data_IF_372213796859
#
_entry.id   IF_372213796859
#
_cell.length_a   1.000
_cell.length_b   1.000
_cell.length_c   1.000
_cell.angle_alpha   90.00
_cell.angle_beta   90.00
_cell.angle_gamma   90.00
#
_symmetry.space_group_name_H-M   'P 1'
#
loop_
_entity.id
_entity.type
_entity.pdbx_description
1 polymer ?
#
# COMPACT_ATOMS: atom_id res chain seq x y z
N UNK A 1 13.34 -5.49 3.00
CA UNK A 1 14.32 -4.31 3.50
C UNK A 1 15.44 -4.41 2.51
N UNK A 2 15.94 -3.33 1.46
CA UNK A 2 16.75 -2.51 1.27
C UNK A 2 17.93 -2.34 2.02
N UNK A 3 19.13 -2.29 1.76
CA UNK A 3 19.85 -1.27 2.48
C UNK A 3 20.20 -0.12 1.35
N UNK A 4 20.47 0.70 1.55
CA UNK A 4 20.92 2.20 0.53
C UNK A 4 22.03 2.83 1.17
N UNK A 5 22.62 3.73 0.41
CA UNK A 5 23.69 4.81 0.82
C UNK A 5 23.69 5.47 -0.04
N UNK A 6 23.61 6.95 0.30
CA UNK A 6 23.24 7.71 -0.30
C UNK A 6 24.14 8.47 -0.97
N UNK A 7 25.70 8.36 -0.33
CA UNK A 7 26.90 8.52 -0.63
C UNK A 7 27.44 8.16 -1.50
N UNK A 8 26.86 6.97 -2.46
CA UNK A 8 27.42 6.24 -3.37
C UNK A 8 26.41 6.19 -4.51
N UNK A 9 25.19 7.03 -4.13
CA UNK A 9 24.09 6.92 -5.03
C UNK A 9 23.94 8.85 -5.79
N UNK A 10 24.51 9.62 -5.87
CA UNK A 10 24.74 10.94 -6.64
C UNK A 10 23.25 10.71 -7.61
N UNK A 11 22.87 10.87 -8.05
CA UNK A 11 22.45 10.48 -9.08
C UNK A 11 21.00 10.11 -8.75
N UNK A 12 20.66 9.38 -7.80
CA UNK A 12 19.22 8.76 -7.12
C UNK A 12 18.94 7.52 -8.11
N UNK A 13 20.23 6.89 -8.78
CA UNK A 13 19.51 5.60 -9.78
C UNK A 13 19.18 4.06 -8.99
N UNK A 14 20.13 4.24 -7.84
CA UNK A 14 19.71 3.00 -7.32
C UNK A 14 18.20 2.91 -6.26
N UNK A 15 18.35 4.23 -5.72
CA UNK A 15 16.69 4.65 -5.04
C UNK A 15 15.53 4.55 -6.03
N UNK A 16 16.04 4.75 -7.41
CA UNK A 16 14.51 4.99 -7.96
C UNK A 16 14.37 3.62 -8.47
N UNK A 17 15.44 2.45 -8.74
CA UNK A 17 14.97 1.19 -9.02
C UNK A 17 14.88 0.66 -7.90
N UNK A 18 14.77 0.65 -6.13
CA UNK A 18 14.28 0.29 -4.90
C UNK A 18 13.11 1.19 -5.05
N UNK A 19 12.28 2.29 -4.93
CA UNK A 19 10.80 2.55 -5.20
C UNK A 19 10.29 2.05 -6.43
N UNK A 20 10.73 2.14 -7.34
CA UNK A 20 9.97 1.58 -8.67
C UNK A 20 9.78 0.30 -9.19
N UNK A 21 10.63 -0.44 -8.02
CA UNK A 21 10.36 -1.90 -8.33
C UNK A 21 10.02 -2.89 -6.98
N UNK A 22 10.44 -2.82 -5.74
CA UNK A 22 10.15 -3.70 -4.60
C UNK A 22 8.99 -2.98 -4.12
N UNK A 23 9.18 -1.56 -3.92
CA UNK A 23 8.08 -0.65 -3.34
C UNK A 23 6.13 -0.93 -4.19
N UNK A 24 7.23 -0.91 -5.55
CA UNK A 24 5.52 -0.74 -6.41
C UNK A 24 4.93 -2.36 -6.17
N UNK A 25 6.09 -3.75 -5.99
CA UNK A 25 5.83 -4.96 -6.17
C UNK A 25 5.07 -5.51 -4.65
N UNK A 26 5.89 -4.87 -3.59
CA UNK A 26 4.89 -4.44 -2.11
C UNK A 26 3.61 -4.26 -1.82
N UNK A 27 3.30 -3.12 -2.79
CA UNK A 27 1.86 -2.45 -3.14
C UNK A 27 0.62 -2.85 -3.56
N UNK A 28 1.54 -3.81 -4.68
CA UNK A 28 0.48 -5.05 -5.20
C UNK A 28 0.14 -5.99 -4.45
N UNK A 29 1.23 -6.67 -3.63
CA UNK A 29 0.80 -7.92 -2.94
C UNK A 29 -0.48 -6.83 -1.57
N UNK A 30 -0.08 -5.62 -1.36
CA UNK A 30 -0.71 -4.87 -0.21
C UNK A 30 -2.19 -4.79 -0.94
N UNK A 31 -2.46 -4.28 -2.14
CA UNK A 31 -3.10 -4.28 -2.60
C UNK A 31 -4.57 -5.46 -2.68
N UNK A 32 -3.66 -6.65 -3.23
CA UNK A 32 -4.34 -7.80 -3.05
C UNK A 32 -5.29 -8.28 -1.56
N UNK A 33 -4.46 -8.04 -0.71
CA UNK A 33 -4.88 -8.04 0.65
C UNK A 33 -6.03 -7.22 0.74
N UNK A 34 -6.21 -6.26 0.75
CA UNK A 34 -6.48 -4.70 1.43
C UNK A 34 -7.79 -4.83 0.33
N UNK A 35 -8.22 -5.36 -1.10
CA UNK A 35 -9.47 -5.26 -1.45
C UNK A 35 -10.12 -6.85 -0.90
N UNK A 36 -8.96 -7.37 -1.23
CA UNK A 36 -9.58 -9.05 -0.39
C UNK A 36 -10.47 -9.14 0.69
N UNK A 37 -9.78 -8.16 1.72
CA UNK A 37 -10.40 -7.97 2.82
C UNK A 37 -11.43 -6.86 2.99
N UNK A 38 -11.61 -5.87 2.44
CA UNK A 38 -12.81 -4.85 2.32
C UNK A 38 -13.65 -5.64 1.30
N UNK A 39 -13.97 -5.94 0.67
CA UNK A 39 -15.10 -6.66 -0.39
C UNK A 39 -14.81 -7.79 -0.81
N UNK A 40 -14.64 -9.04 0.05
CA UNK A 40 -14.33 -10.28 -0.76
C UNK A 40 -15.01 -10.93 -1.44
N UNK A 41 -16.67 -10.48 -1.70
CA UNK A 41 -17.07 -10.86 -2.66
C UNK A 41 -17.25 -10.50 -3.99
N UNK A 42 -16.49 -9.19 -4.26
CA UNK A 42 -15.83 -8.66 -5.05
C UNK A 42 -14.60 -8.59 -5.58
N UNK A 43 -13.94 -8.40 -4.90
CA UNK A 43 -12.48 -8.41 -4.83
C UNK A 43 -11.69 -9.37 -4.51
N UNK A 44 -12.27 -10.15 -3.87
CA UNK A 44 -11.65 -11.90 -3.46
C UNK A 44 -11.92 -12.71 -4.40
N UNK A 45 -11.55 -14.07 -3.82
CA UNK A 45 -11.82 -15.32 -4.82
C UNK A 45 -12.63 -15.98 -4.70
N UNK A 46 -13.16 -16.04 -3.13
CA UNK A 46 -14.14 -17.19 -2.70
C UNK A 46 -13.21 -18.29 -1.83
N UNK A 47 -13.94 -18.95 -1.76
CA UNK A 47 -13.22 -20.21 -1.27
C UNK A 47 -12.14 -20.98 -1.86
N UNK A 48 -11.06 -21.14 -1.00
CA UNK A 48 -9.97 -21.55 -1.97
C UNK A 48 -10.38 -23.42 -2.46
N UNK A 49 -11.38 -24.08 -1.70
CA UNK A 49 -12.39 -25.10 -1.85
C UNK A 49 -12.45 -25.78 -3.12
N UNK A 50 -13.06 -24.65 -3.92
CA UNK A 50 -13.90 -24.94 -5.32
C UNK A 50 -12.94 -24.28 -6.44
N UNK A 51 -11.61 -23.58 -6.29
CA UNK A 51 -11.10 -22.89 -7.35
C UNK A 51 -10.70 -23.69 -8.87
N UNK A 52 -11.12 -23.46 -9.76
CA UNK A 52 -10.62 -23.58 -10.68
C UNK A 52 -9.68 -22.93 -11.69
N UNK A 53 -8.62 -23.12 -11.19
CA UNK A 53 -7.46 -22.20 -12.09
C UNK A 53 -7.98 -21.90 -13.72
N UNK A 54 -7.41 -20.90 -14.02
CA UNK A 54 -7.72 -20.38 -15.43
C UNK A 54 -6.43 -20.24 -15.74
N UNK A 55 -5.69 -20.65 -16.08
CA UNK A 55 -4.16 -20.16 -16.78
C UNK A 55 -3.48 -19.32 -15.70
N UNK A 56 -3.00 -18.29 -16.10
CA UNK A 56 -2.44 -17.38 -14.88
C UNK A 56 -2.87 -16.29 -15.07
N UNK A 57 -4.23 -16.09 -15.85
CA UNK A 57 -5.38 -14.80 -15.10
C UNK A 57 -6.24 -15.25 -13.98
N UNK A 58 -6.59 -16.50 -13.71
CA UNK A 58 -7.18 -15.88 -12.13
C UNK A 58 -7.66 -17.43 -11.90
N UNK A 59 -9.21 -17.56 -11.49
CA UNK A 59 -9.55 -18.82 -10.45
C UNK A 59 -11.26 -18.32 -10.72
N UNK A 60 -11.68 -19.52 -11.26
CA UNK A 60 -13.42 -19.52 -11.23
C UNK A 60 -13.70 -20.55 -9.77
N UNK A 61 -14.80 -19.96 -8.77
CA UNK A 61 -14.88 -20.66 -7.89
C UNK A 61 -15.93 -21.44 -8.07
N UNK A 62 -15.63 -22.32 -8.08
CA UNK A 62 -17.43 -23.32 -8.40
C UNK A 62 -17.33 -24.13 -10.39
N UNK A 63 -18.31 -24.90 -10.04
CA UNK A 63 -18.23 -25.04 -11.38
C UNK A 63 -18.64 -24.01 -12.88
N UNK A 64 -19.05 -22.74 -12.18
CA UNK A 64 -19.62 -21.91 -13.06
C UNK A 64 -19.30 -20.64 -12.61
N UNK A 65 -19.39 -19.44 -12.92
CA UNK A 65 -19.00 -17.95 -12.30
C UNK A 65 -18.20 -17.12 -12.73
N UNK A 66 -17.92 -16.15 -12.67
CA UNK A 66 -17.13 -14.96 -12.98
C UNK A 66 -15.15 -15.30 -12.59
N UNK A 67 -14.53 -14.92 -13.54
CA UNK A 67 -13.43 -14.94 -13.11
C UNK A 67 -13.26 -14.28 -12.39
N UNK A 68 -12.27 -14.51 -10.82
CA UNK A 68 -11.16 -13.98 -9.71
C UNK A 68 -10.32 -13.97 -9.74
N UNK A 69 -9.55 -12.35 -9.45
CA UNK A 69 -8.28 -11.74 -9.64
C UNK A 69 -7.38 -12.05 -8.35
N UNK A 70 -8.56 -12.05 -7.03
CA UNK A 70 -8.22 -11.80 -5.72
C UNK A 70 -7.76 -12.75 -5.28
N UNK A 71 -7.49 -12.89 -3.71
CA UNK A 71 -6.84 -13.68 -2.99
C UNK A 71 -8.42 -14.52 -1.92
N UNK A 72 -8.15 -15.93 -1.97
CA UNK A 72 -9.21 -16.62 -1.13
C UNK A 72 -10.03 -16.21 -0.19
N UNK A 73 -10.65 -16.49 0.63
CA UNK A 73 -10.88 -16.36 1.97
C UNK A 73 -10.30 -16.38 3.00
N UNK A 74 -9.27 -17.64 2.63
CA UNK A 74 -8.45 -18.41 4.24
C UNK A 74 -7.13 -17.72 3.90
N UNK A 75 -7.02 -16.69 3.08
CA UNK A 75 -5.81 -15.96 2.74
C UNK A 75 -5.75 -14.63 3.80
N UNK A 76 -6.96 -14.27 4.32
CA UNK A 76 -7.39 -13.39 4.91
C UNK A 76 -8.38 -13.43 6.13
N UNK A 77 -8.72 -14.66 5.73
CA UNK A 77 -9.55 -14.95 7.07
C UNK A 77 -9.75 -16.44 7.74
N UNK A 78 -9.80 -16.62 9.15
CA UNK A 78 -9.98 -17.80 9.45
C UNK A 78 -11.41 -17.95 10.37
N UNK A 79 -12.36 -19.03 9.38
CA UNK A 79 -13.60 -19.36 9.84
C UNK A 79 -14.65 -17.87 9.35
N UNK A 80 -15.35 -16.66 10.13
CA UNK A 80 -16.23 -16.27 10.18
C UNK A 80 -15.43 -14.64 10.56
N UNK A 81 -13.91 -15.11 10.34
CA UNK A 81 -12.98 -13.94 11.54
C UNK A 81 -12.02 -13.69 10.38
N UNK A 82 -11.90 -12.06 10.07
CA UNK A 82 -10.47 -11.62 9.88
C UNK A 82 -9.36 -12.03 10.36
N UNK A 83 -8.03 -12.53 9.92
CA UNK A 83 -6.61 -12.32 10.74
C UNK A 83 -5.89 -11.28 10.09
N UNK A 84 -6.58 -10.62 8.84
CA UNK A 84 -5.59 -9.60 8.31
C UNK A 84 -6.61 -8.51 8.19
N UNK A 85 -6.22 -7.38 9.09
CA UNK A 85 -6.25 -5.88 9.47
C UNK A 85 -6.45 -5.10 7.49
N UNK A 86 -7.34 -4.37 7.41
CA UNK A 86 -6.98 -4.05 5.59
C UNK A 86 -6.35 -2.73 5.74
N UNK A 87 -5.12 -2.58 6.02
CA UNK A 87 -3.59 -1.63 5.73
C UNK A 87 -3.28 -1.26 4.50
N UNK A 88 -3.34 0.14 4.18
CA UNK A 88 -2.05 0.91 3.06
C UNK A 88 -1.08 0.61 3.81
N UNK A 89 0.15 0.53 2.57
CA UNK A 89 1.22 0.28 2.95
C UNK A 89 1.78 1.27 3.58
N UNK A 90 2.81 1.51 4.52
CA UNK A 90 4.13 2.31 4.95
C UNK A 90 5.38 1.61 3.93
N UNK A 91 6.29 3.27 3.88
CA UNK A 91 7.14 3.28 3.01
C UNK A 91 8.09 4.08 4.11
N UNK A 92 9.15 3.30 4.60
CA UNK A 92 9.63 4.07 5.68
C UNK A 92 11.52 4.43 4.76
N UNK A 93 11.63 5.51 4.41
CA UNK A 93 13.13 5.88 3.26
C UNK A 93 14.49 6.47 4.43
N UNK A 94 15.08 6.19 4.39
CA UNK A 94 16.49 6.83 5.01
C UNK A 94 17.17 7.41 3.66
N UNK A 95 17.10 8.76 2.75
CA UNK A 95 17.40 9.19 2.09
C UNK A 95 17.46 10.55 1.80
N UNK A 96 18.41 11.57 1.25
CA UNK A 96 18.26 12.99 1.11
C UNK A 96 16.86 13.19 0.65
N UNK A 97 15.71 14.08 0.92
CA UNK A 97 14.71 14.44 0.57
C UNK A 97 14.53 14.84 -0.82
N UNK A 98 14.81 15.53 -1.29
CA UNK A 98 15.21 15.96 -2.67
C UNK A 98 15.74 14.77 -3.34
N UNK A 99 16.18 13.88 -2.79
CA UNK A 99 16.50 12.69 -3.78
C UNK A 99 15.34 12.21 -4.15
N UNK A 100 14.44 11.71 -3.08
CA UNK A 100 12.70 10.56 -3.15
C UNK A 100 12.23 12.19 -4.20
N UNK A 101 12.00 13.17 -3.68
CA UNK A 101 11.33 13.60 -4.33
C UNK A 101 11.83 13.86 -6.56
N UNK A 102 13.10 14.25 -6.28
CA UNK A 102 13.66 13.69 -7.96
C UNK A 102 13.03 12.72 -8.66
N UNK A 103 13.17 11.46 -7.39
CA UNK A 103 12.54 10.13 -8.11
C UNK A 103 11.06 10.24 -8.47
N UNK A 104 10.70 10.64 -7.76
CA UNK A 104 8.19 10.51 -7.48
C UNK A 104 8.52 11.38 -8.71
N UNK A 105 8.91 12.49 -8.77
CA UNK A 105 8.94 13.35 -10.45
C UNK A 105 8.98 13.19 -11.40
N UNK A 106 10.18 12.06 -11.20
CA UNK A 106 10.32 11.06 -12.72
C UNK A 106 9.59 10.11 -12.79
N UNK A 107 8.56 9.65 -11.83
CA UNK A 107 8.02 8.76 -12.24
C UNK A 107 6.46 8.43 -11.91
N UNK A 108 5.80 8.47 -12.63
CA UNK A 108 4.41 8.82 -12.60
C UNK A 108 3.38 7.98 -12.14
N UNK A 109 4.22 6.70 -11.21
CA UNK A 109 3.33 5.59 -11.43
C UNK A 109 3.63 5.80 -9.54
N UNK A 110 5.00 6.36 -9.03
CA UNK A 110 5.77 6.76 -7.04
C UNK A 110 4.42 8.20 -7.34
N UNK A 111 4.17 8.83 -8.49
CA UNK A 111 3.03 10.43 -8.06
C UNK A 111 1.73 9.97 -8.00
N UNK A 112 1.43 8.54 -8.41
CA UNK A 112 -0.28 7.88 -8.52
C UNK A 112 -0.54 7.23 -6.90
N UNK A 113 0.50 6.60 -6.92
CA UNK A 113 0.73 5.67 -5.14
C UNK A 113 0.66 6.70 -4.24
N UNK A 114 1.73 7.77 -4.16
CA UNK A 114 1.98 8.12 -3.00
C UNK A 114 0.84 9.88 -2.87
N UNK A 115 0.07 10.25 -3.88
CA UNK A 115 -0.50 11.53 -4.14
C UNK A 115 -2.15 10.97 -4.17
N UNK A 116 -2.31 9.80 -4.22
CA UNK A 116 -3.47 9.26 -4.10
C UNK A 116 -3.73 8.60 -2.71
N UNK A 117 -2.96 8.50 -1.88
CA UNK A 117 -2.44 8.04 -0.16
C UNK A 117 -2.74 6.60 -0.43
N UNK A 118 -2.19 5.73 -1.75
CA UNK A 118 -2.15 4.56 -1.61
C UNK A 118 -1.16 3.41 -0.89
N UNK A 119 0.15 4.26 -0.71
CA UNK A 119 0.94 3.97 -0.19
C UNK A 119 1.63 5.22 0.56
N UNK A 120 2.01 5.44 2.22
CA UNK A 120 2.38 6.43 2.96
C UNK A 120 3.50 6.39 2.69
N UNK A 121 4.59 7.72 3.04
CA UNK A 121 5.67 7.94 3.10
C UNK A 121 6.31 8.12 4.39
N UNK A 122 7.03 7.91 5.01
CA UNK A 122 7.86 8.32 5.94
C UNK A 122 9.25 8.74 5.35
N UNK A 123 10.00 9.55 5.55
CA UNK A 123 11.68 9.57 5.11
C UNK A 123 12.11 10.23 5.84
N UNK A 124 13.89 10.23 6.40
CA UNK A 124 14.43 11.14 7.03
C UNK A 124 15.80 11.05 6.17
N UNK A 125 16.95 12.10 6.58
CA UNK A 125 17.94 12.03 5.57
C UNK A 125 19.30 11.45 6.37
N UNK A 126 19.03 11.29 7.81
CA UNK A 126 19.74 10.95 8.68
C UNK A 126 19.36 10.15 9.47
N UNK A 127 20.00 9.66 10.46
CA UNK A 127 19.58 8.20 11.78
C UNK A 127 18.82 9.33 12.78
N UNK A 128 19.58 10.55 12.87
CA UNK A 128 19.17 11.33 14.21
C UNK A 128 17.98 12.64 13.40
N UNK A 129 17.76 12.84 12.95
CA UNK A 129 16.58 13.57 12.27
C UNK A 129 14.75 13.14 12.07
N UNK A 130 14.37 13.85 12.30
CA UNK A 130 12.61 13.87 12.72
C UNK A 130 12.64 12.97 11.12
N UNK A 131 11.52 12.17 11.42
CA UNK A 131 10.22 11.34 10.15
C UNK A 131 9.73 12.59 9.82
N UNK A 132 9.60 12.95 8.48
CA UNK A 132 8.48 13.68 7.56
C UNK A 132 8.09 12.86 7.01
N UNK A 133 6.89 13.17 6.62
CA UNK A 133 5.35 12.83 5.74
C UNK A 133 5.97 13.44 4.42
N UNK A 134 5.95 12.46 3.77
CA UNK A 134 5.48 13.13 1.91
C UNK A 134 4.13 13.23 1.66
N UNK A 135 4.01 14.14 1.17
CA UNK A 135 2.31 14.84 0.57
C UNK A 135 2.48 15.90 -0.59
N UNK A 136 1.62 15.57 -1.57
CA UNK A 136 1.43 16.47 -2.77
C UNK A 136 1.73 18.26 -2.23
N UNK A 137 1.55 18.53 -1.24
CA UNK A 137 2.25 19.98 -0.84
C UNK A 137 3.59 20.07 -0.78
N UNK A 138 4.63 19.20 -0.61
CA UNK A 138 5.77 18.60 0.45
C UNK A 138 5.62 18.00 1.32
N UNK A 139 6.99 18.17 2.03
CA UNK A 139 7.44 17.35 3.31
C UNK A 139 6.57 18.12 4.32
N UNK A 140 6.08 17.60 4.96
CA UNK A 140 5.41 17.63 6.70
C UNK A 140 6.16 16.84 7.71
N UNK A 141 6.13 17.69 8.80
CA UNK A 141 6.54 16.64 10.26
C UNK A 141 5.13 15.60 10.65
N UNK A 142 5.81 14.06 10.32
CA UNK A 142 4.73 13.36 10.90
C UNK A 142 4.15 13.53 11.77
N UNK A 143 4.58 14.05 12.97
CA UNK A 143 3.60 14.08 14.07
C UNK A 143 2.52 15.79 14.13
N UNK A 144 2.80 16.06 12.90
CA UNK A 144 1.58 16.71 12.34
C UNK A 144 0.69 15.81 11.46
N UNK A 145 0.28 15.21 12.47
CA UNK A 145 -1.44 14.18 12.04
C UNK A 145 -2.28 15.00 12.67
N UNK A 146 -2.68 16.21 11.30
CA UNK A 146 -3.96 16.48 11.20
C UNK A 146 -5.12 15.63 11.30
N UNK A 147 -5.24 14.78 12.71
CA UNK A 147 -6.15 13.87 12.93
C UNK A 147 -7.43 14.59 12.96
N UNK A 148 -8.09 15.31 11.79
CA UNK A 148 -9.60 15.61 12.19
C UNK A 148 -10.31 14.76 13.13
N UNK A 149 -10.34 15.25 14.33
CA UNK A 149 -11.27 14.04 15.09
C UNK A 149 -12.54 14.08 14.76
N UNK A 150 -13.33 13.70 14.07
CA UNK A 150 -14.68 13.97 13.83
C UNK A 150 -15.42 12.75 14.97
N UNK A 151 -15.43 13.03 15.72
CA UNK A 151 -16.24 12.61 16.82
C UNK A 151 -17.75 12.20 16.23
N UNK A 152 -17.83 11.41 15.49
CA UNK A 152 -19.56 11.50 15.18
C UNK A 152 -20.25 10.82 16.42
N UNK A 153 -20.62 11.91 17.24
CA UNK A 153 -21.71 11.85 17.99
C UNK A 153 -22.90 10.64 17.95
N UNK A 154 -23.23 9.51 18.15
CA UNK A 154 -23.64 8.51 18.39
C UNK A 154 -25.11 8.96 18.35
N UNK A 155 -25.40 9.78 18.58
CA UNK A 155 -26.72 10.46 19.18
C UNK A 155 -27.74 10.34 17.67
N UNK A 156 -27.19 10.94 16.24
CA UNK A 156 -27.80 11.00 15.26
C UNK A 156 -28.08 9.72 14.39
N UNK A 157 -28.27 8.50 15.25
CA UNK A 157 -29.08 7.37 14.31
C UNK A 157 -29.97 6.77 15.21
N UNK A 158 -30.77 7.63 15.68
CA UNK A 158 -32.28 7.21 16.13
C UNK A 158 -33.44 8.36 15.97
N UNK A 159 -33.34 9.28 14.74
CA UNK A 159 -34.79 9.43 14.34
C UNK A 159 -35.13 8.79 13.03
#
# INVERSE_FOLDING_TARGET
>A
LHSYEAEVDPDGSALETILTAPLVVAQWINCQYYFSTVAPEVFGAGTKTIHNVVGTAGVIAGHEGDLRLGLPWQSVATGGRLVHEPMRLLAVIQAPLARIDMVVDRNPILQRLFGNGWVSVAAREGAGQEWQRWTPAGWRSWNETDCSTGILDKEEMVR
#
